data_IF_531000800231
#
_entry.id   IF_531000800231
#
_cell.length_a   1.000
_cell.length_b   1.000
_cell.length_c   1.000
_cell.angle_alpha   90.00
_cell.angle_beta   90.00
_cell.angle_gamma   90.00
#
_symmetry.space_group_name_H-M   'P 1'
#
loop_
_entity.id
_entity.type
_entity.pdbx_description
1 polymer ?
#
# COMPACT_ATOMS: atom_id res chain seq x y z
N UNK A 1 15.41 -1.03 17.28
CA UNK A 1 15.45 -0.20 16.08
C UNK A 1 14.78 -0.63 15.27
N UNK A 2 14.66 -1.58 14.41
CA UNK A 2 14.01 -1.87 13.54
C UNK A 2 12.88 -2.35 13.53
N UNK A 3 12.70 -3.53 14.21
CA UNK A 3 11.33 -4.06 14.69
C UNK A 3 10.32 -3.48 15.54
N UNK A 4 11.00 -2.28 15.97
CA UNK A 4 9.87 -0.88 16.84
C UNK A 4 9.13 -0.60 15.56
N UNK A 5 10.49 -0.08 14.82
CA UNK A 5 9.36 0.82 13.58
C UNK A 5 8.69 0.01 12.25
N UNK A 6 9.59 -1.26 12.08
CA UNK A 6 8.62 -2.38 11.50
C UNK A 6 6.92 -2.64 12.36
N UNK A 7 6.83 -2.70 13.21
CA UNK A 7 5.59 -2.88 14.56
C UNK A 7 4.73 -1.53 13.96
N UNK A 8 5.11 -0.62 14.16
CA UNK A 8 4.43 1.12 14.51
C UNK A 8 3.66 0.94 12.78
N UNK A 9 4.75 0.11 11.26
CA UNK A 9 4.46 0.56 10.36
C UNK A 9 3.50 -0.08 9.71
N UNK A 10 3.35 -1.36 10.70
CA UNK A 10 2.14 -2.73 11.00
C UNK A 10 1.13 -1.93 11.08
N UNK A 11 1.11 -1.68 12.45
CA UNK A 11 -0.16 -0.88 12.96
C UNK A 11 -0.57 0.62 12.51
N UNK A 12 -0.13 1.19 11.96
CA UNK A 12 -0.33 2.49 11.63
C UNK A 12 -1.44 1.86 9.81
N UNK A 13 -0.79 0.77 8.94
CA UNK A 13 -1.74 0.28 7.99
C UNK A 13 -2.74 0.11 8.60
N UNK A 14 -2.77 -1.07 9.18
CA UNK A 14 -4.18 -1.53 9.77
C UNK A 14 -4.98 -1.17 10.75
N UNK A 15 -4.73 -0.13 11.07
CA UNK A 15 -5.43 1.07 12.42
C UNK A 15 -5.65 2.42 11.76
N UNK A 16 -4.83 2.82 11.20
CA UNK A 16 -5.18 4.06 11.00
C UNK A 16 -5.32 4.22 9.61
N UNK A 17 -4.71 3.88 8.59
CA UNK A 17 -5.11 3.63 7.19
C UNK A 17 -6.89 2.48 7.01
N UNK A 18 -7.86 3.38 6.47
CA UNK A 18 -8.48 2.88 6.29
C UNK A 18 -8.91 1.97 5.00
N UNK A 19 -9.71 0.89 5.28
CA UNK A 19 -9.83 0.40 3.40
C UNK A 19 -9.98 0.94 2.23
N UNK A 20 -9.07 1.29 1.35
CA UNK A 20 -9.71 2.22 0.19
C UNK A 20 -11.21 1.45 -0.62
N UNK A 21 -11.07 0.47 -0.30
CA UNK A 21 -12.36 -0.15 -0.90
C UNK A 21 -13.69 -0.33 -0.03
N UNK A 22 -13.57 0.29 0.69
CA UNK A 22 -14.57 0.01 1.97
C UNK A 22 -16.26 0.46 1.48
N UNK A 23 -16.46 1.57 0.57
CA UNK A 23 -17.72 2.17 -0.22
C UNK A 23 -17.99 1.13 -1.11
N UNK A 24 -17.23 0.12 -1.39
CA UNK A 24 -17.68 -0.95 -2.45
C UNK A 24 -18.60 -1.88 -2.17
N UNK A 25 -19.52 -2.72 -2.89
CA UNK A 25 -19.84 -3.92 -2.48
C UNK A 25 -18.91 -4.88 -2.89
N UNK A 26 -19.49 -5.37 -1.61
CA UNK A 26 -17.72 -6.36 -1.67
C UNK A 26 -16.97 -6.05 -1.08
N UNK A 27 -16.51 -4.89 -0.77
CA UNK A 27 -15.48 -4.14 -0.51
C UNK A 27 -14.24 -4.21 0.55
N UNK A 28 -14.54 -5.62 1.49
CA UNK A 28 -13.67 -6.27 2.27
C UNK A 28 -13.07 -7.07 1.79
N UNK A 29 -13.41 -7.84 0.61
CA UNK A 29 -13.51 -9.14 -0.24
C UNK A 29 -12.22 -8.61 -1.20
N UNK A 30 -12.38 -7.28 -1.64
CA UNK A 30 -11.39 -6.69 -2.41
C UNK A 30 -10.08 -6.28 -1.99
N UNK A 31 -10.77 -5.74 -1.37
CA UNK A 31 -9.28 -5.62 -0.29
C UNK A 31 -8.41 -6.41 -0.49
N UNK A 32 -8.96 -7.52 0.62
CA UNK A 32 -8.32 -8.82 0.65
C UNK A 32 -7.33 -9.12 -0.16
N UNK A 33 -8.09 -8.97 -1.69
CA UNK A 33 -7.62 -9.42 -2.96
C UNK A 33 -6.52 -8.80 -3.42
N UNK A 34 -6.71 -7.24 -3.19
CA UNK A 34 -5.65 -6.58 -3.91
C UNK A 34 -4.74 -6.11 -2.52
N UNK A 35 -4.73 -6.31 -1.54
CA UNK A 35 -3.87 -5.78 0.04
C UNK A 35 -2.02 -6.68 -0.51
N UNK A 36 -2.47 -7.94 -1.31
CA UNK A 36 -0.91 -8.73 -0.91
C UNK A 36 -0.51 -7.94 -1.91
N UNK A 37 -1.35 -7.50 -3.16
CA UNK A 37 -1.09 -7.00 -4.61
C UNK A 37 0.35 -5.70 -4.53
N UNK A 38 -0.68 -4.52 -3.57
CA UNK A 38 -0.07 -3.45 -2.87
C UNK A 38 1.05 -3.54 -1.81
N UNK A 39 0.92 -4.90 -1.20
CA UNK A 39 2.14 -5.37 -0.78
C UNK A 39 3.37 -5.09 -1.59
N UNK A 40 3.30 -6.15 -2.68
CA UNK A 40 4.35 -6.06 -3.36
C UNK A 40 4.94 -4.91 -3.82
N UNK A 41 3.90 -4.44 -5.25
CA UNK A 41 4.24 -2.91 -5.80
C UNK A 41 4.98 -2.09 -4.49
N UNK A 42 3.78 -1.87 -3.79
CA UNK A 42 5.03 -0.91 -2.24
C UNK A 42 6.57 -1.24 -2.24
N UNK A 43 6.76 -2.99 -1.87
CA UNK A 43 7.81 -3.20 -1.58
C UNK A 43 9.14 -2.91 -2.86
N UNK A 44 8.34 -3.50 -4.20
CA UNK A 44 9.61 -3.30 -5.32
C UNK A 44 10.15 -2.06 -5.68
N UNK A 45 8.79 -0.92 -5.14
CA UNK A 45 8.94 0.61 -5.46
C UNK A 45 10.44 1.09 -4.37
N UNK A 46 9.98 0.78 -3.42
CA UNK A 46 10.93 1.01 -2.36
C UNK A 46 12.63 0.52 -2.46
N UNK A 47 12.28 -0.88 -3.25
CA UNK A 47 13.49 -1.43 -3.38
C UNK A 47 14.63 -0.65 -4.80
N UNK A 48 13.56 0.53 -5.53
CA UNK A 48 14.35 1.05 -6.35
C UNK A 48 15.19 2.59 -5.79
N UNK A 49 14.58 2.84 -4.49
CA UNK A 49 15.02 4.08 -3.75
C UNK A 49 16.18 3.33 -2.93
N UNK A 50 16.25 2.07 -2.44
CA UNK A 50 16.68 1.23 -1.21
C UNK A 50 17.18 -0.04 -1.11
N UNK A 51 18.51 -0.33 -0.84
CA UNK A 51 18.96 -2.08 -1.13
C UNK A 51 18.73 -2.94 0.28
N UNK A 52 18.06 -3.64 0.08
CA UNK A 52 17.80 -4.61 1.34
C UNK A 52 19.03 -4.79 2.06
N UNK A 53 19.44 -4.26 3.12
CA UNK A 53 20.63 -4.80 4.41
C UNK A 53 21.24 -3.57 5.03
N UNK A 54 21.41 -2.56 3.99
CA UNK A 54 21.95 -1.07 4.28
C UNK A 54 21.33 -0.23 5.29
N UNK A 55 19.95 0.09 5.49
CA UNK A 55 19.51 0.68 6.67
C UNK A 55 17.87 0.45 6.53
N UNK A 56 17.96 -0.40 7.42
CA UNK A 56 16.24 -1.41 7.67
C UNK A 56 15.33 -0.40 8.38
N UNK A 57 15.70 0.34 8.88
CA UNK A 57 14.81 2.10 9.42
C UNK A 57 14.06 2.54 8.28
N UNK A 58 15.06 2.88 7.52
CA UNK A 58 15.12 3.84 6.34
C UNK A 58 13.89 3.12 5.34
N UNK A 59 13.94 1.63 4.86
CA UNK A 59 13.49 0.63 4.31
C UNK A 59 11.88 0.63 4.73
N UNK A 60 11.89 0.24 6.80
CA UNK A 60 10.51 0.63 6.78
C UNK A 60 9.82 2.10 6.88
N UNK A 61 10.40 3.18 6.40
CA UNK A 61 9.84 4.29 6.80
C UNK A 61 9.15 4.97 5.44
N UNK A 62 10.34 4.45 4.45
CA UNK A 62 9.96 4.32 2.67
C UNK A 62 9.00 3.69 2.28
N UNK A 63 8.85 2.50 3.29
CA UNK A 63 7.67 1.35 2.33
C UNK A 63 6.22 2.28 3.77
N UNK A 64 6.30 2.61 4.20
CA UNK A 64 4.80 3.27 5.27
C UNK A 64 4.86 4.36 4.36
N UNK A 65 6.07 5.22 3.90
CA UNK A 65 5.46 6.26 2.91
C UNK A 65 5.10 5.99 1.66
N UNK A 66 5.38 4.95 1.30
CA UNK A 66 4.91 4.62 -0.31
C UNK A 66 3.55 3.93 -0.42
N UNK A 67 3.48 3.21 1.07
CA UNK A 67 1.90 2.43 0.80
C UNK A 67 0.77 3.46 1.54
N UNK A 68 1.16 4.37 1.96
CA UNK A 68 0.34 5.62 2.11
C UNK A 68 -0.26 6.41 1.09
N UNK A 69 1.26 6.74 0.18
CA UNK A 69 0.31 7.06 -1.10
C UNK A 69 -0.15 6.52 -2.06
N UNK A 70 -0.14 5.18 -2.19
CA UNK A 70 -0.78 4.17 -2.96
C UNK A 70 -2.21 3.97 -2.35
N UNK A 71 -2.45 3.66 -1.59
CA UNK A 71 -4.02 4.29 -0.60
C UNK A 71 -4.71 5.44 -1.09
N UNK A 72 -3.61 6.51 -0.87
CA UNK A 72 -4.48 7.70 -0.79
C UNK A 72 -5.02 7.67 -2.46
N UNK A 73 -4.05 7.31 -3.23
CA UNK A 73 -3.95 6.87 -5.16
C UNK A 73 -5.24 6.69 -4.97
N UNK A 74 -5.53 5.37 -4.87
CA UNK A 74 -6.65 4.22 -5.00
C UNK A 74 -8.12 4.93 -4.69
N UNK A 75 -8.04 6.18 -3.63
CA UNK A 75 -8.86 6.38 -2.68
C UNK A 75 -9.07 7.65 -3.80
N UNK A 76 -8.43 8.34 -4.11
CA UNK A 76 -8.25 9.77 -5.25
C UNK A 76 -9.14 9.14 -6.60
N UNK A 77 -8.33 7.81 -7.02
CA UNK A 77 -8.95 7.01 -8.19
C UNK A 77 -10.58 7.10 -8.00
N UNK A 78 -10.93 5.97 -6.95
CA UNK A 78 -12.48 6.01 -6.17
C UNK A 78 -13.01 6.87 -6.38
N UNK A 79 -13.02 8.32 -5.58
CA UNK A 79 -13.96 9.42 -5.28
C UNK A 79 -13.60 10.47 -7.30
N UNK A 80 -12.63 9.93 -7.76
CA UNK A 80 -12.67 10.74 -9.92
C UNK A 80 -13.82 9.73 -10.20
N UNK A 81 -14.45 8.88 -9.83
CA UNK A 81 -15.77 8.20 -10.29
C UNK A 81 -15.17 6.88 -10.97
N UNK A 82 -13.65 6.85 -11.26
CA UNK A 82 -13.14 5.71 -11.95
C UNK A 82 -13.26 4.59 -11.33
N UNK A 83 -13.44 3.36 -11.76
CA UNK A 83 -13.66 1.78 -11.13
C UNK A 83 -12.62 1.28 -10.74
N UNK A 84 -12.37 0.79 -9.36
CA UNK A 84 -11.13 0.32 -8.66
C UNK A 84 -10.66 -0.58 -8.74
N UNK A 85 -10.68 -1.32 -9.98
CA UNK A 85 -10.85 -2.58 -10.80
C UNK A 85 -9.41 -2.06 -11.83
N UNK A 86 -9.97 -0.58 -11.92
CA UNK A 86 -8.43 -0.15 -13.37
C UNK A 86 -7.83 0.33 -12.51
N UNK A 87 -8.17 1.19 -11.08
CA UNK A 87 -6.96 1.09 -10.13
C UNK A 87 -6.04 0.22 -9.90
N UNK A 88 -6.77 -0.96 -9.73
CA UNK A 88 -5.46 -2.05 -8.86
C UNK A 88 -4.79 -2.45 -9.85
N UNK A 89 -5.83 -3.12 -11.66
CA UNK A 89 -4.89 -3.85 -12.85
C UNK A 89 -3.72 -2.34 -12.76
N UNK A 90 -3.94 -1.19 -13.02
CA UNK A 90 -3.18 -0.01 -12.98
C UNK A 90 -1.83 -0.59 -12.90
N UNK A 91 -1.90 -0.33 -11.29
CA UNK A 91 -0.84 -0.95 -10.10
C UNK A 91 0.05 -2.12 -10.50
N UNK A 92 -0.64 -3.90 -11.20
CA UNK A 92 -0.48 -4.74 -11.32
C UNK A 92 0.16 -4.36 -12.74
N UNK A 93 -0.14 -3.55 -13.81
CA UNK A 93 0.41 -3.14 -15.29
C UNK A 93 1.72 -2.67 -15.43
N UNK A 94 2.11 -1.36 -14.44
CA UNK A 94 3.35 -0.94 -14.04
C UNK A 94 4.27 -2.40 -13.66
N UNK A 95 4.12 -3.26 -13.59
CA UNK A 95 5.24 -4.36 -13.29
C UNK A 95 4.68 -5.22 -14.48
#
# INVERSE_FOLDING_TARGET
>A
MYRIIAGISAIIRQVYLPNPFADLQWGVLINFLVEPILYRCTYLIVGLFYNRGEWPVLGSILYLFFYVLHIGLLKLWNIAGISIWTGSIFFISIY
#
